data_IF_900276650853
#
_entry.id   IF_900276650853
#
_cell.length_a   1.000
_cell.length_b   1.000
_cell.length_c   1.000
_cell.angle_alpha   90.00
_cell.angle_beta   90.00
_cell.angle_gamma   90.00
#
_symmetry.space_group_name_H-M   'P 1'
#
loop_
_entity.id
_entity.type
_entity.pdbx_description
1 polymer ?
#
# COMPACT_ATOMS: atom_id res chain seq x y z
N UNK A 1 8.48 9.95 -6.12
CA UNK A 1 8.02 11.32 -5.96
C UNK A 1 7.02 11.24 -4.55
N UNK A 2 7.08 12.61 -4.13
CA UNK A 2 6.02 13.13 -2.82
C UNK A 2 5.52 14.53 -2.83
N UNK A 3 4.48 14.25 -2.63
CA UNK A 3 3.32 15.95 -2.55
C UNK A 3 2.69 16.00 -1.64
N UNK A 4 2.48 17.21 -1.59
CA UNK A 4 2.21 17.73 -0.30
C UNK A 4 0.49 17.10 -0.19
N UNK A 5 0.25 16.12 1.00
CA UNK A 5 -1.16 15.72 1.53
C UNK A 5 -2.52 16.30 1.13
N UNK A 6 -3.18 16.61 0.14
CA UNK A 6 -4.43 16.95 -0.30
C UNK A 6 -5.28 16.19 -0.79
N UNK A 7 -6.59 15.99 -0.19
CA UNK A 7 -7.75 14.98 -0.42
C UNK A 7 -7.71 15.18 -1.74
N UNK A 8 -8.13 15.93 -2.94
CA UNK A 8 -8.08 16.07 -4.02
C UNK A 8 -6.47 15.32 -5.16
N UNK A 9 -5.66 15.65 -4.56
CA UNK A 9 -4.38 14.82 -5.14
C UNK A 9 -4.49 13.59 -4.75
N UNK A 10 -4.47 13.19 -3.79
CA UNK A 10 -4.76 11.78 -3.30
C UNK A 10 -5.85 11.18 -4.31
N UNK A 11 -6.83 11.56 -4.48
CA UNK A 11 -8.20 10.98 -5.20
C UNK A 11 -7.61 10.62 -6.34
N UNK A 12 -6.73 11.79 -6.72
CA UNK A 12 -6.75 12.10 -8.19
C UNK A 12 -5.11 10.63 -8.46
N UNK A 13 -4.21 10.52 -8.03
CA UNK A 13 -3.60 9.59 -8.10
C UNK A 13 -4.07 7.96 -7.67
N UNK A 14 -5.13 8.10 -7.16
CA UNK A 14 -6.08 6.74 -6.94
C UNK A 14 -6.26 6.84 -7.98
N UNK A 15 -7.16 7.63 -8.77
CA UNK A 15 -8.25 7.33 -10.29
C UNK A 15 -7.03 6.79 -10.89
N UNK A 16 -5.54 7.50 -11.03
CA UNK A 16 -4.50 6.61 -11.70
C UNK A 16 -4.76 5.00 -11.46
N UNK A 17 -4.38 4.81 -10.17
CA UNK A 17 -4.10 3.47 -9.80
C UNK A 17 -5.23 2.17 -10.47
N UNK A 18 -6.41 3.01 -10.12
CA UNK A 18 -7.51 2.24 -10.77
C UNK A 18 -7.53 2.36 -11.83
N UNK A 19 -7.29 2.84 -12.75
CA UNK A 19 -6.96 3.16 -14.04
C UNK A 19 -5.84 2.23 -14.54
N UNK A 20 -4.93 1.86 -14.34
CA UNK A 20 -3.98 0.68 -14.40
C UNK A 20 -4.41 -0.63 -14.07
N UNK A 21 -4.78 -0.95 -12.55
CA UNK A 21 -5.49 -1.97 -12.30
C UNK A 21 -6.29 -2.52 -12.45
N UNK A 22 -7.60 -1.91 -13.28
CA UNK A 22 -8.35 -2.34 -14.56
C UNK A 22 -8.14 -2.57 -15.82
N UNK A 23 -6.44 -1.77 -16.33
CA UNK A 23 -6.28 -2.08 -17.70
C UNK A 23 -5.56 -3.55 -17.73
N UNK A 24 -6.66 -4.50 -18.39
CA UNK A 24 -6.13 -5.54 -18.97
C UNK A 24 -4.53 -6.10 -19.19
N UNK A 25 -4.34 -4.62 -19.81
CA UNK A 25 -3.11 -4.34 -21.10
C UNK A 25 -2.17 -3.65 -20.42
N UNK A 26 -2.27 -3.28 -18.53
CA UNK A 26 -1.32 -2.83 -18.46
C UNK A 26 0.16 -2.69 -18.35
N UNK A 27 0.74 -2.98 -19.09
CA UNK A 27 2.50 -3.16 -18.85
C UNK A 27 3.08 -3.97 -18.19
N UNK A 28 3.49 -5.42 -18.11
CA UNK A 28 4.44 -5.49 -16.81
C UNK A 28 5.57 -4.98 -16.52
N UNK A 29 6.44 -4.57 -17.12
CA UNK A 29 7.05 -3.44 -17.02
C UNK A 29 6.95 -2.28 -16.48
N UNK A 30 6.04 -1.58 -16.13
CA UNK A 30 5.91 -0.67 -15.24
C UNK A 30 5.33 -1.49 -13.75
N UNK A 31 5.62 -0.28 -12.58
CA UNK A 31 5.21 -0.65 -11.43
C UNK A 31 4.89 0.24 -11.05
N UNK A 32 3.81 0.67 -10.30
CA UNK A 32 2.87 2.07 -9.58
C UNK A 32 2.36 1.95 -8.13
N UNK A 33 2.88 2.38 -6.91
CA UNK A 33 2.23 2.87 -6.25
C UNK A 33 1.87 3.79 -5.46
N UNK A 34 0.86 3.89 -4.87
CA UNK A 34 0.35 5.08 -4.33
C UNK A 34 0.78 5.29 -2.39
N UNK A 35 1.28 5.44 -1.84
CA UNK A 35 1.66 5.32 -0.33
C UNK A 35 1.19 6.94 0.24
N UNK A 36 0.49 6.56 1.01
CA UNK A 36 0.25 7.90 2.32
C UNK A 36 1.00 7.82 3.36
N UNK A 37 1.65 8.85 3.67
CA UNK A 37 2.19 8.83 5.28
C UNK A 37 1.68 10.05 6.17
N UNK A 38 0.87 10.30 7.39
CA UNK A 38 0.59 10.92 8.02
C UNK A 38 1.51 11.88 8.32
N UNK A 39 1.47 13.72 8.97
CA UNK A 39 2.47 13.95 9.65
C UNK A 39 3.29 13.56 10.55
N UNK A 40 4.45 13.99 11.40
CA UNK A 40 5.41 13.34 11.95
C UNK A 40 6.66 12.07 11.78
N UNK A 41 6.39 11.78 10.25
CA UNK A 41 6.92 10.92 9.72
C UNK A 41 8.31 11.89 9.42
N UNK A 42 9.58 10.72 10.02
CA UNK A 42 10.44 10.95 9.31
C UNK A 42 10.92 11.49 7.66
N UNK A 43 10.96 13.12 7.12
CA UNK A 43 10.90 12.76 5.85
C UNK A 43 12.58 12.18 5.17
N UNK A 44 13.67 12.15 5.90
CA UNK A 44 14.74 11.60 5.44
C UNK A 44 14.66 9.90 4.91
N UNK A 45 13.59 9.15 5.88
CA UNK A 45 13.20 8.07 6.48
C UNK A 45 12.45 7.73 5.20
N UNK A 46 11.53 8.45 4.40
CA UNK A 46 11.21 8.45 3.08
C UNK A 46 11.68 9.01 1.99
N UNK A 47 12.76 9.69 2.35
CA UNK A 47 13.61 10.67 0.77
C UNK A 47 14.83 9.53 0.43
N UNK A 48 15.45 8.93 -0.65
CA UNK A 48 16.41 8.19 -1.28
C UNK A 48 17.38 9.34 -1.50
N UNK A 49 17.99 9.15 -0.16
CA UNK A 49 19.13 10.38 -0.50
C UNK A 49 19.55 10.73 0.88
N UNK A 50 20.74 11.92 0.64
CA UNK A 50 21.49 12.94 1.88
C UNK A 50 20.13 14.08 2.55
N UNK A 51 20.08 14.75 3.82
CA UNK A 51 19.29 15.88 3.88
C UNK A 51 19.87 17.05 3.17
N UNK A 52 21.24 16.74 3.08
CA UNK A 52 21.49 18.08 1.74
C UNK A 52 20.60 18.17 0.14
N UNK A 53 20.92 16.50 -0.35
CA UNK A 53 19.85 16.41 -1.47
C UNK A 53 18.47 16.82 -1.25
N UNK A 54 18.12 16.33 -0.03
CA UNK A 54 16.44 16.34 0.31
C UNK A 54 16.33 17.93 0.27
N UNK A 55 17.07 18.98 1.07
CA UNK A 55 17.15 20.39 0.79
C UNK A 55 16.66 20.99 -0.48
N UNK A 56 17.63 20.68 -1.07
CA UNK A 56 17.89 20.72 -2.72
C UNK A 56 16.45 20.82 -3.51
N UNK A 57 16.17 20.04 -3.22
CA UNK A 57 14.70 19.33 -3.94
C UNK A 57 13.64 20.12 -3.34
N UNK A 58 13.50 20.57 -1.90
CA UNK A 58 12.22 21.33 -1.45
C UNK A 58 12.40 22.63 -1.49
N UNK A 59 11.02 22.87 -2.19
CA UNK A 59 10.46 24.50 -2.81
C UNK A 59 10.51 25.16 -1.26
N UNK A 60 10.88 26.54 -2.01
CA UNK A 60 11.44 27.75 -1.05
C UNK A 60 10.41 27.83 0.29
N UNK A 61 9.28 27.56 -0.02
CA UNK A 61 7.73 28.06 0.68
C UNK A 61 8.09 26.97 2.18
N UNK A 62 8.77 25.65 1.53
CA UNK A 62 8.97 24.96 2.62
C UNK A 62 10.24 25.09 3.41
N UNK A 63 11.34 25.24 2.75
CA UNK A 63 12.89 25.56 2.91
C UNK A 63 13.27 26.61 2.51
N UNK A 64 13.18 27.92 3.06
CA UNK A 64 14.12 29.14 2.96
C UNK A 64 15.57 29.35 2.73
N UNK A 65 16.31 27.97 3.37
CA UNK A 65 17.73 28.46 3.68
C UNK A 65 18.15 29.38 4.46
N UNK A 66 17.25 29.72 5.50
CA UNK A 66 17.49 31.31 6.76
C UNK A 66 17.00 30.31 8.01
N UNK A 67 15.65 30.22 8.23
CA UNK A 67 14.96 29.87 9.67
C UNK A 67 13.78 29.12 9.47
N UNK A 68 13.75 28.10 8.46
CA UNK A 68 12.46 27.08 8.32
C UNK A 68 13.27 25.48 8.36
N UNK A 69 14.42 25.46 8.44
CA UNK A 69 15.11 24.32 7.96
C UNK A 69 14.55 23.57 9.53
N UNK A 70 14.25 23.84 10.97
CA UNK A 70 14.30 23.36 12.00
C UNK A 70 12.71 22.77 12.23
N UNK A 71 12.05 23.18 11.41
CA UNK A 71 10.27 23.42 11.62
C UNK A 71 10.04 21.96 10.37
N UNK A 72 11.58 22.55 9.48
CA UNK A 72 10.87 20.93 7.98
C UNK A 72 11.14 19.78 8.94
N UNK A 73 12.37 20.02 9.85
CA UNK A 73 12.71 18.63 10.19
C UNK A 73 11.94 18.15 11.40
N UNK A 74 10.91 18.80 11.95
CA UNK A 74 10.14 18.59 12.38
C UNK A 74 8.30 18.22 12.04
N UNK A 75 8.64 17.71 10.85
CA UNK A 75 7.59 16.94 10.16
C UNK A 75 6.50 17.39 10.43
N UNK A 76 6.06 18.41 9.90
CA UNK A 76 4.44 18.34 10.12
C UNK A 76 3.17 18.37 9.06
N UNK A 77 4.34 17.71 7.95
CA UNK A 77 3.54 16.97 6.80
C UNK A 77 2.77 16.17 6.51
N UNK A 78 1.76 16.01 6.09
CA UNK A 78 1.15 14.63 5.42
C UNK A 78 1.39 14.63 4.00
N UNK A 79 1.81 13.34 3.69
CA UNK A 79 2.70 13.16 1.96
C UNK A 79 1.65 11.98 1.65
N UNK A 80 1.52 11.96 0.15
CA UNK A 80 1.44 10.87 -0.66
C UNK A 80 3.06 11.07 -1.11
N UNK A 81 3.24 9.46 -1.23
CA UNK A 81 4.48 9.12 -1.85
C UNK A 81 4.28 8.42 -2.78
N UNK A 82 4.72 8.60 -4.15
CA UNK A 82 4.33 7.87 -4.99
C UNK A 82 5.47 6.68 -5.77
N UNK A 83 5.48 5.85 -5.66
CA UNK A 83 6.88 4.86 -6.44
C UNK A 83 6.60 4.91 -8.08
N UNK A 84 6.86 4.86 -8.98
CA UNK A 84 6.87 4.74 -10.50
C UNK A 84 8.07 4.47 -10.96
N UNK A 85 8.15 3.19 -11.85
CA UNK A 85 8.97 2.87 -12.81
C UNK A 85 8.38 2.13 -13.85
N UNK A 86 9.62 2.37 -14.65
CA UNK A 86 9.64 1.22 -15.68
C UNK A 86 11.00 0.39 -16.16
N UNK A 87 10.90 -0.59 -16.05
CA UNK A 87 12.09 -1.51 -16.49
C UNK A 87 12.00 -2.15 -18.15
N UNK A 88 13.19 -2.05 -18.70
CA UNK A 88 13.22 -2.75 -19.80
C UNK A 88 13.26 -4.32 -19.78
N UNK A 89 12.12 -4.95 -20.29
CA UNK A 89 12.36 -6.35 -20.11
C UNK A 89 12.49 -7.16 -21.74
N UNK A 90 12.49 -5.59 -22.34
CA UNK A 90 12.71 -6.51 -23.94
C UNK A 90 11.76 -6.38 -24.78
N UNK A 91 10.42 -6.35 -23.73
CA UNK A 91 8.89 -6.94 -24.21
C UNK A 91 8.03 -5.94 -25.24
N UNK A 92 8.56 -4.63 -24.56
CA UNK A 92 7.54 -3.44 -24.64
C UNK A 92 8.73 -2.10 -25.09
N UNK A 93 8.05 -1.19 -25.67
CA UNK A 93 8.95 0.19 -25.71
C UNK A 93 8.78 1.43 -24.09
N UNK A 94 9.38 1.57 -23.76
CA UNK A 94 9.17 2.99 -22.68
C UNK A 94 8.32 3.96 -23.25
N UNK A 95 7.01 4.81 -22.87
CA UNK A 95 6.22 5.71 -22.65
C UNK A 95 6.38 6.07 -21.35
N UNK A 96 6.29 7.20 -21.28
CA UNK A 96 6.39 8.69 -20.19
C UNK A 96 5.06 8.37 -19.63
N UNK A 97 3.59 8.18 -20.30
CA UNK A 97 2.52 8.37 -19.86
C UNK A 97 2.13 8.32 -18.66
N UNK A 98 2.44 7.20 -17.96
CA UNK A 98 1.84 6.99 -16.80
C UNK A 98 3.22 8.22 -16.11
N UNK A 99 4.02 8.50 -15.79
CA UNK A 99 4.61 9.30 -14.93
C UNK A 99 4.67 11.04 -15.31
N UNK A 100 4.04 11.11 -17.06
CA UNK A 100 3.26 12.20 -16.80
C UNK A 100 1.78 12.60 -16.54
N UNK A 101 1.19 11.73 -15.98
CA UNK A 101 -0.37 11.32 -16.01
C UNK A 101 -0.08 11.77 -14.04
N UNK A 102 1.34 11.25 -13.78
CA UNK A 102 1.28 11.16 -11.67
C UNK A 102 1.68 12.66 -12.04
N UNK A 103 2.76 13.54 -12.51
CA UNK A 103 3.20 14.83 -12.71
C UNK A 103 2.33 15.58 -12.83
N UNK A 104 1.25 15.49 -13.28
CA UNK A 104 0.14 16.42 -13.73
C UNK A 104 -1.14 16.39 -12.79
N UNK A 105 -1.34 15.63 -11.54
CA UNK A 105 -1.88 15.63 -10.53
C UNK A 105 -2.25 17.25 -9.73
N UNK A 106 -3.27 17.33 -9.40
CA UNK A 106 -3.59 18.70 -8.98
C UNK A 106 -2.69 18.52 -7.97
N UNK A 107 -1.73 20.01 -7.58
CA UNK A 107 -1.11 19.57 -6.37
C UNK A 107 -0.03 21.15 -5.91
N UNK A 108 0.06 21.49 -4.71
CA UNK A 108 0.35 22.61 -4.14
C UNK A 108 1.80 22.91 -4.20
N UNK A 109 2.41 21.80 -4.25
CA UNK A 109 4.18 21.25 -4.22
C UNK A 109 4.01 20.28 -4.16
N UNK A 110 5.40 19.58 -4.54
CA UNK A 110 5.57 18.14 -5.05
C UNK A 110 7.46 18.67 -4.99
N UNK A 111 7.98 17.43 -4.71
CA UNK A 111 9.83 16.90 -4.37
C UNK A 111 10.04 15.48 -5.06
N UNK A 112 11.11 15.19 -5.04
CA UNK A 112 11.04 13.54 -5.48
C UNK A 112 12.51 13.40 -6.50
N UNK A 113 13.10 12.29 -6.41
CA UNK A 113 14.37 11.79 -7.22
C UNK A 113 13.56 10.84 -7.96
N UNK A 114 14.77 11.20 -9.37
CA UNK A 114 14.71 10.43 -10.13
C UNK A 114 16.12 9.96 -10.43
N UNK A 115 16.06 8.41 -11.27
CA UNK A 115 16.73 8.05 -11.41
C UNK A 115 17.70 8.12 -12.88
N UNK A 116 18.94 8.96 -13.09
CA UNK A 116 19.28 8.27 -14.85
C UNK A 116 19.13 6.65 -15.42
N UNK A 117 19.12 7.51 -16.89
CA UNK A 117 18.49 6.23 -17.68
C UNK A 117 19.51 5.10 -17.48
N UNK A 118 19.23 3.69 -17.57
CA UNK A 118 20.14 2.58 -17.52
C UNK A 118 20.21 2.17 -16.03
N UNK A 119 20.00 3.07 -14.79
CA UNK A 119 20.10 3.02 -13.29
C UNK A 119 19.31 1.54 -12.75
N UNK A 120 20.01 0.50 -12.68
CA UNK A 120 19.89 -0.95 -12.37
C UNK A 120 18.31 -0.84 -11.15
N UNK A 121 17.80 -1.89 -11.35
CA UNK A 121 16.50 -1.91 -10.76
C UNK A 121 16.70 -2.23 -9.34
N UNK A 122 18.21 -3.15 -8.63
CA UNK A 122 18.23 -3.51 -7.50
C UNK A 122 18.56 -1.89 -6.84
N UNK A 123 18.72 -0.79 -7.29
CA UNK A 123 19.11 0.81 -6.93
C UNK A 123 17.86 1.51 -6.88
N UNK A 124 16.88 1.30 -8.06
CA UNK A 124 15.51 2.01 -7.78
C UNK A 124 14.35 1.10 -6.89
N UNK A 125 14.60 -0.51 -6.63
CA UNK A 125 13.68 -0.84 -5.71
C UNK A 125 14.39 -0.90 -4.44
N UNK A 126 15.60 -0.07 -4.06
CA UNK A 126 16.52 0.10 -2.93
C UNK A 126 16.04 1.55 -2.21
N UNK A 127 15.10 2.52 -3.33
CA UNK A 127 14.79 3.98 -2.58
C UNK A 127 13.17 3.70 -2.47
N UNK A 128 12.65 3.11 -2.64
CA UNK A 128 10.93 2.88 -2.18
C UNK A 128 10.99 1.70 -0.94
N UNK A 129 12.42 1.45 -0.18
CA UNK A 129 12.13 1.03 1.38
C UNK A 129 12.32 2.21 2.27
N UNK A 130 11.64 2.55 3.11
CA UNK A 130 11.44 3.25 4.20
C UNK A 130 12.12 2.84 4.91
N UNK A 131 13.76 3.67 5.27
CA UNK A 131 14.83 3.63 6.31
C UNK A 131 14.55 3.28 7.60
N UNK A 132 13.16 4.06 8.13
CA UNK A 132 13.04 3.42 9.69
C UNK A 132 12.40 2.18 9.93
N UNK A 133 12.30 1.79 11.03
CA UNK A 133 12.03 0.59 11.15
C UNK A 133 10.24 0.84 11.31
N UNK A 134 9.73 1.86 11.50
CA UNK A 134 8.58 1.70 11.29
C UNK A 134 8.22 3.26 11.59
N UNK A 135 6.79 3.31 10.55
CA UNK A 135 6.59 4.78 10.27
C UNK A 135 6.28 5.99 11.71
N UNK A 136 5.60 5.25 12.35
CA UNK A 136 5.48 5.68 13.63
C UNK A 136 5.53 4.86 15.03
N UNK A 137 6.08 5.40 16.41
CA UNK A 137 6.42 5.26 17.49
C UNK A 137 5.18 4.60 17.83
N UNK A 138 3.88 4.17 17.55
CA UNK A 138 2.53 3.94 18.08
C UNK A 138 2.16 2.55 17.71
N UNK A 139 1.12 1.82 18.79
CA UNK A 139 0.39 1.15 18.38
C UNK A 139 0.05 1.42 16.92
N UNK A 140 -0.36 0.14 16.38
CA UNK A 140 -1.77 0.58 15.29
C UNK A 140 -2.98 -0.56 15.19
N UNK A 141 -3.95 0.18 14.71
CA UNK A 141 -5.03 -1.28 14.25
C UNK A 141 -4.96 -1.34 12.90
N UNK A 142 -3.99 -2.66 12.45
CA UNK A 142 -3.86 -3.10 10.75
C UNK A 142 -5.24 -3.34 9.83
N UNK A 143 -4.81 -2.78 8.61
CA UNK A 143 -5.60 -3.77 7.62
C UNK A 143 -4.81 -3.78 6.58
N UNK A 144 -5.02 -4.96 5.87
CA UNK A 144 -4.17 -5.49 4.49
C UNK A 144 -5.31 -6.34 3.60
N UNK A 145 -5.01 -5.69 2.77
CA UNK A 145 -6.51 -5.93 2.14
C UNK A 145 -5.72 -6.42 0.56
N UNK A 146 -6.68 -7.03 -0.19
CA UNK A 146 -6.77 -7.09 -1.80
C UNK A 146 -7.74 -7.38 -2.62
N UNK A 147 -7.88 -7.06 -3.55
CA UNK A 147 -8.94 -6.77 -4.65
C UNK A 147 -8.97 -7.60 -5.63
N UNK A 148 -9.99 -8.29 -6.84
CA UNK A 148 -9.71 -8.52 -7.77
C UNK A 148 -10.93 -7.41 -9.15
N UNK A 149 -11.37 -6.57 -8.00
CA UNK A 149 -12.26 -5.63 -9.01
C UNK A 149 -11.79 -4.75 -9.84
N UNK A 150 -12.41 -4.95 -10.95
CA UNK A 150 -12.34 -4.17 -12.26
C UNK A 150 -12.97 -3.50 -12.64
N UNK A 151 -13.79 -2.82 -11.24
CA UNK A 151 -15.15 -1.89 -11.13
C UNK A 151 -15.03 -0.88 -10.46
N UNK A 152 -13.62 -1.09 -9.99
CA UNK A 152 -13.33 0.66 -8.42
C UNK A 152 -14.22 1.72 -9.01
N UNK A 153 -13.47 2.27 -10.72
CA UNK A 153 -13.79 3.33 -10.93
C UNK A 153 -15.09 3.48 -11.25
N UNK A 154 -16.12 2.47 -11.28
CA UNK A 154 -17.87 3.25 -11.22
C UNK A 154 -17.97 3.02 -9.65
N UNK A 155 -17.60 1.80 -8.47
CA UNK A 155 -17.95 2.28 -7.07
C UNK A 155 -17.68 3.53 -6.21
N UNK A 156 -16.77 4.30 -6.66
CA UNK A 156 -16.57 5.38 -6.14
C UNK A 156 -14.97 5.17 -5.38
N UNK A 157 -14.76 3.81 -5.39
CA UNK A 157 -13.80 3.63 -4.26
C UNK A 157 -12.73 4.45 -4.05
N UNK A 158 -11.73 5.18 -5.39
CA UNK A 158 -11.23 6.47 -4.78
C UNK A 158 -11.30 7.50 -4.26
N UNK A 159 -12.51 8.19 -4.58
CA UNK A 159 -13.42 9.08 -3.62
C UNK A 159 -13.62 8.62 -2.13
N UNK A 160 -14.08 7.78 -2.27
CA UNK A 160 -14.32 6.75 -0.61
C UNK A 160 -13.20 6.95 0.28
N UNK A 161 -12.34 6.58 -0.39
CA UNK A 161 -10.71 6.05 0.19
C UNK A 161 -9.98 7.36 0.90
N UNK A 162 -9.57 8.44 -0.22
CA UNK A 162 -9.58 9.59 0.02
C UNK A 162 -10.31 10.42 1.42
N UNK A 163 -11.81 10.16 1.18
CA UNK A 163 -12.24 10.35 2.27
C UNK A 163 -12.09 10.54 3.38
N UNK A 164 -12.07 8.62 3.32
CA UNK A 164 -11.54 8.14 4.91
C UNK A 164 -10.31 8.78 5.61
N UNK A 165 -8.93 8.73 4.80
CA UNK A 165 -7.63 9.07 5.08
C UNK A 165 -8.02 10.60 5.37
N UNK A 166 -8.54 11.84 4.68
CA UNK A 166 -8.77 12.62 4.90
C UNK A 166 -9.39 13.19 6.71
N UNK A 167 -10.65 12.59 6.73
CA UNK A 167 -11.05 12.19 7.87
C UNK A 167 -10.12 12.23 9.13
N UNK A 168 -8.91 11.22 9.19
CA UNK A 168 -8.25 11.03 9.98
C UNK A 168 -6.55 12.91 10.02
N UNK A 169 -6.46 12.12 8.63
CA UNK A 169 -5.28 13.63 8.24
C UNK A 169 -6.02 14.93 8.62
N UNK A 170 -6.81 15.28 8.80
CA UNK A 170 -7.38 16.57 8.50
C UNK A 170 -7.70 17.45 9.75
N UNK A 171 -7.62 16.70 11.29
CA UNK A 171 -7.98 16.71 12.36
C UNK A 171 -6.39 16.72 12.96
N UNK A 172 -5.69 17.81 13.65
CA UNK A 172 -4.54 17.98 14.37
C UNK A 172 -4.92 17.57 15.87
N UNK A 173 -3.69 16.44 16.25
CA UNK A 173 -4.12 16.10 17.83
C UNK A 173 -5.20 15.10 18.27
N UNK A 174 -5.67 14.66 16.89
CA UNK A 174 -6.37 13.64 17.20
C UNK A 174 -6.12 12.14 17.71
N UNK A 175 -4.77 12.24 17.76
CA UNK A 175 -3.91 10.89 18.31
C UNK A 175 -4.09 9.72 17.52
N UNK A 176 -3.94 10.37 16.09
CA UNK A 176 -4.28 9.13 15.00
C UNK A 176 -3.28 9.11 13.90
N UNK A 177 -2.77 8.48 13.37
CA UNK A 177 -1.94 8.64 12.13
C UNK A 177 -1.91 7.54 11.35
N UNK A 178 -2.38 7.89 9.85
CA UNK A 178 -2.11 6.81 9.36
C UNK A 178 -0.64 6.60 8.20
N UNK A 179 -0.74 5.35 8.00
CA UNK A 179 0.09 4.66 6.91
C UNK A 179 -0.34 3.57 5.88
N UNK A 180 -0.49 4.41 4.75
CA UNK A 180 -1.02 3.22 3.59
C UNK A 180 -0.22 3.46 2.85
N UNK A 181 0.01 1.79 2.08
CA UNK A 181 0.74 1.77 0.68
C UNK A 181 -0.24 0.80 -0.51
N UNK A 182 -0.44 1.18 -1.07
CA UNK A 182 -1.56 0.58 -2.21
C UNK A 182 -0.17 0.43 -3.96
N UNK A 183 -0.50 -1.49 -4.45
CA UNK A 183 0.20 -1.37 -5.21
C UNK A 183 -0.39 -2.11 -6.45
N UNK A 184 -0.74 -1.65 -7.45
CA UNK A 184 -1.16 -2.37 -8.38
C UNK A 184 -0.23 -3.77 -9.28
N UNK A 185 -1.30 -4.66 -9.11
CA UNK A 185 -1.09 -6.01 -9.43
C UNK A 185 -1.66 -6.72 -10.47
N UNK A 186 -2.68 -5.59 -11.23
CA UNK A 186 -3.58 -5.73 -12.64
C UNK A 186 -2.86 -5.45 -13.60
N UNK A 187 -3.32 -6.28 -14.67
CA UNK A 187 -2.76 -6.59 -16.18
C UNK A 187 -2.41 -8.02 -16.35
N UNK A 188 -2.89 -8.27 -17.46
CA UNK A 188 -2.83 -10.11 -17.95
C UNK A 188 -1.20 -10.18 -18.13
N UNK A 189 -0.37 -9.54 -18.17
CA UNK A 189 1.08 -9.95 -18.30
C UNK A 189 1.89 -9.84 -16.96
N UNK A 190 1.15 -9.17 -15.61
CA UNK A 190 1.64 -9.02 -14.68
C UNK A 190 2.43 -10.62 -14.02
N UNK A 191 3.47 -10.37 -13.81
CA UNK A 191 4.14 -11.94 -12.92
C UNK A 191 3.36 -11.87 -11.72
N UNK A 192 2.54 -11.37 -11.31
CA UNK A 192 1.39 -11.62 -9.92
C UNK A 192 0.59 -12.63 -10.72
N UNK A 193 -0.26 -12.37 -11.19
CA UNK A 193 -1.03 -13.00 -12.11
C UNK A 193 -0.31 -14.32 -12.61
N UNK A 194 0.09 -14.27 -13.61
CA UNK A 194 1.22 -15.32 -14.41
C UNK A 194 1.82 -16.92 -13.20
N UNK A 195 1.97 -16.12 -12.28
CA UNK A 195 2.58 -17.22 -11.42
C UNK A 195 1.27 -17.97 -10.27
N UNK A 196 0.16 -17.76 -11.11
CA UNK A 196 -1.28 -18.49 -10.26
C UNK A 196 -0.79 -19.96 -10.83
N UNK A 197 -1.14 -20.75 -9.76
CA UNK A 197 -1.16 -22.76 -10.15
C UNK A 197 -0.12 -23.19 -10.13
N UNK A 198 1.46 -22.40 -9.72
CA UNK A 198 2.59 -22.30 -9.80
C UNK A 198 3.31 -23.50 -8.34
N UNK A 199 2.27 -24.32 -8.12
CA UNK A 199 2.27 -24.73 -6.62
C UNK A 199 2.27 -23.90 -5.50
N UNK A 200 2.79 -22.65 -5.81
CA UNK A 200 2.45 -22.03 -4.02
C UNK A 200 1.10 -22.13 -3.07
N UNK A 201 1.32 -22.03 -1.79
CA UNK A 201 -0.07 -21.53 -1.34
C UNK A 201 -1.02 -20.60 -0.87
N UNK A 202 -0.36 -19.28 -2.03
CA UNK A 202 -1.25 -18.00 -2.14
C UNK A 202 -2.02 -17.78 -3.43
N UNK A 203 -3.17 -18.02 -2.87
CA UNK A 203 -4.01 -18.46 -4.04
C UNK A 203 -5.01 -17.21 -4.86
N UNK A 204 -4.57 -15.87 -4.18
CA UNK A 204 -5.30 -14.55 -4.39
C UNK A 204 -4.35 -14.16 -5.32
N UNK A 205 -4.02 -14.93 -6.85
CA UNK A 205 -3.02 -13.97 -8.05
C UNK A 205 -3.98 -13.08 -8.96
N UNK A 206 -5.10 -12.78 -9.02
CA UNK A 206 -6.03 -12.24 -9.38
C UNK A 206 -6.40 -11.32 -9.19
N UNK A 207 -5.24 -10.96 -7.76
CA UNK A 207 -5.39 -9.37 -7.55
C UNK A 207 -5.20 -8.25 -8.31
N UNK A 208 -6.09 -7.21 -8.60
CA UNK A 208 -5.93 -5.90 -9.09
C UNK A 208 -5.02 -4.99 -8.75
N UNK A 209 -5.34 -4.92 -7.07
CA UNK A 209 -4.95 -3.65 -6.31
C UNK A 209 -4.78 -4.55 -5.09
N UNK A 210 -3.68 -4.63 -4.05
CA UNK A 210 -3.83 -4.84 -2.80
C UNK A 210 -2.67 -3.33 -1.85
N UNK A 211 -2.98 -3.84 -1.00
CA UNK A 211 -2.11 -2.95 0.33
C UNK A 211 -2.74 -2.68 1.39
N UNK A 212 -2.01 -1.84 2.36
CA UNK A 212 -1.85 -1.60 3.53
C UNK A 212 -3.09 -0.09 4.07
N UNK A 213 -3.87 -0.25 4.73
CA UNK A 213 -4.95 0.73 5.32
C UNK A 213 -4.48 1.21 6.47
N UNK A 214 -3.26 1.27 7.34
CA UNK A 214 -2.99 0.96 8.86
C UNK A 214 -3.19 2.37 9.76
N UNK A 215 -3.93 2.52 11.00
CA UNK A 215 -4.13 3.42 11.79
C UNK A 215 -3.32 2.83 12.95
N UNK A 216 -2.34 3.89 12.94
CA UNK A 216 -1.50 3.95 14.24
C UNK A 216 -2.21 5.35 15.38
N UNK A 217 -2.02 4.59 16.58
CA UNK A 217 -2.65 5.70 17.49
C UNK A 217 -2.02 5.49 18.90
N UNK A 218 -2.10 6.98 19.79
CA UNK A 218 -1.77 7.17 21.00
C UNK A 218 -3.11 8.14 21.80
N UNK A 219 -3.15 7.07 22.99
CA UNK A 219 -4.80 7.59 23.43
C UNK A 219 -5.57 7.78 22.94
N UNK A 220 -5.57 6.93 21.49
CA UNK A 220 -7.07 6.85 20.97
C UNK A 220 -7.42 5.90 20.68
N UNK A 221 -7.28 4.70 21.29
CA UNK A 221 -7.36 3.27 20.23
C UNK A 221 -8.81 2.89 20.04
N UNK A 222 -9.88 3.33 20.72
CA UNK A 222 -11.57 3.43 20.47
C UNK A 222 -11.50 3.85 19.19
N UNK A 223 -11.08 5.25 18.93
CA UNK A 223 -10.99 5.93 17.73
C UNK A 223 -10.60 5.42 16.55
N UNK A 224 -9.61 4.63 16.59
CA UNK A 224 -8.94 3.86 15.75
C UNK A 224 -9.61 2.89 15.36
N UNK A 225 -10.23 1.95 16.58
CA UNK A 225 -11.09 0.52 15.81
C UNK A 225 -12.16 1.05 15.19
N UNK A 226 -12.88 2.10 15.86
CA UNK A 226 -14.28 2.59 15.36
C UNK A 226 -13.93 2.96 13.44
N UNK A 227 -12.68 3.83 13.51
CA UNK A 227 -12.74 4.16 12.17
C UNK A 227 -12.21 3.10 11.24
N UNK A 228 -11.58 1.75 11.89
CA UNK A 228 -11.23 0.94 10.70
C UNK A 228 -12.70 -0.14 10.66
N UNK A 229 -13.44 -0.23 11.77
CA UNK A 229 -14.58 -0.95 11.43
C UNK A 229 -15.39 -0.38 10.69
N UNK A 230 -15.69 1.00 10.80
CA UNK A 230 -16.27 1.77 9.16
C UNK A 230 -15.43 1.48 7.80
N UNK A 231 -14.30 1.46 8.16
CA UNK A 231 -13.64 1.22 6.50
C UNK A 231 -13.49 -0.32 6.22
N UNK A 232 -13.81 -1.06 6.67
CA UNK A 232 -14.49 -2.89 6.73
C UNK A 232 -15.48 -3.01 5.87
N UNK A 233 -16.56 -2.46 6.51
CA UNK A 233 -17.90 -1.84 6.14
C UNK A 233 -18.22 -0.85 4.86
N UNK A 234 -17.43 0.38 4.57
CA UNK A 234 -16.97 0.37 3.55
C UNK A 234 -16.04 -0.41 2.16
N UNK A 235 -15.21 -1.17 2.77
CA UNK A 235 -14.70 -2.09 1.65
C UNK A 235 -14.75 -3.00 1.10
N UNK A 236 -15.83 -3.67 1.53
CA UNK A 236 -17.27 -4.80 0.98
C UNK A 236 -18.30 -3.67 0.14
N UNK A 237 -18.41 -2.10 0.02
CA UNK A 237 -19.31 -1.86 -1.01
C UNK A 237 -18.57 -1.15 -1.60
N UNK A 238 -17.41 -0.68 -1.84
CA UNK A 238 -16.30 0.35 -2.64
C UNK A 238 -15.09 -0.31 -2.79
N UNK A 239 -14.81 -1.48 -2.71
CA UNK A 239 -13.09 -2.05 -2.91
C UNK A 239 -13.72 -3.54 -2.97
N UNK A 240 -14.07 -4.06 -2.69
CA UNK A 240 -14.06 -5.86 -2.76
C UNK A 240 -15.57 -6.29 -1.84
N UNK A 241 -16.26 -6.90 -3.32
CA UNK A 241 -17.01 -7.53 -2.92
C UNK A 241 -17.18 -9.15 -2.04
N UNK A 242 -15.45 -9.43 -1.77
CA UNK A 242 -15.26 -10.34 -1.02
C UNK A 242 -14.07 -9.64 0.05
N UNK A 243 -13.82 -10.07 1.33
CA UNK A 243 -13.21 -10.33 1.67
C UNK A 243 -11.95 -10.81 1.88
N UNK A 244 -11.25 -10.20 1.20
CA UNK A 244 -9.55 -11.03 0.78
C UNK A 244 -8.58 -10.22 1.55
N UNK A 245 -7.72 -10.94 2.23
CA UNK A 245 -6.44 -10.48 2.91
C UNK A 245 -4.92 -11.35 2.53
N UNK A 246 -4.16 -11.16 3.62
CA UNK A 246 -3.11 -11.34 2.99
C UNK A 246 -2.40 -11.80 4.47
N UNK A 247 -1.64 -13.11 4.52
CA UNK A 247 -0.57 -13.55 5.64
C UNK A 247 0.22 -12.90 6.03
N UNK A 248 0.74 -12.35 5.24
CA UNK A 248 1.99 -10.81 6.46
C UNK A 248 1.11 -10.06 7.08
N UNK A 249 -0.04 -9.26 6.64
CA UNK A 249 -0.71 -8.85 6.97
C UNK A 249 -1.46 -9.07 7.62
N UNK A 250 -1.71 -9.93 8.54
CA UNK A 250 -2.67 -10.54 9.14
C UNK A 250 -3.62 -10.04 10.62
N UNK A 251 -4.69 -10.11 10.37
CA UNK A 251 -5.76 -9.09 11.52
C UNK A 251 -7.42 -9.63 11.81
N UNK A 252 -7.97 -9.31 12.76
CA UNK A 252 -8.70 -9.72 13.21
C UNK A 252 -9.13 -11.30 14.43
N UNK A 253 -9.49 -12.06 13.82
CA UNK A 253 -9.67 -13.36 14.65
C UNK A 253 -8.29 -14.17 15.08
N UNK A 254 -7.87 -14.35 16.02
CA UNK A 254 -6.89 -15.37 15.65
C UNK A 254 -7.06 -16.90 15.79
N UNK A 255 -7.69 -17.24 15.43
CA UNK A 255 -8.10 -18.50 15.61
C UNK A 255 -8.59 -18.71 13.69
N UNK A 256 -7.84 -19.15 12.86
CA UNK A 256 -7.57 -19.64 11.69
C UNK A 256 -8.75 -20.61 11.03
N UNK A 257 -9.41 -20.96 11.72
CA UNK A 257 -10.65 -22.13 11.39
C UNK A 257 -11.62 -20.90 10.92
N UNK A 258 -11.76 -19.69 11.94
CA UNK A 258 -13.24 -18.90 12.14
C UNK A 258 -13.12 -18.18 10.47
N UNK A 259 -11.46 -17.93 10.23
CA UNK A 259 -11.07 -16.88 9.23
C UNK A 259 -10.40 -17.50 7.81
N UNK A 260 -9.67 -18.35 7.65
CA UNK A 260 -9.36 -18.85 6.26
C UNK A 260 -10.00 -18.90 5.28
N UNK A 261 -11.28 -18.63 4.96
CA UNK A 261 -11.88 -17.93 3.89
C UNK A 261 -11.71 -16.63 3.53
N UNK A 262 -11.58 -15.78 4.16
CA UNK A 262 -10.45 -14.52 3.89
C UNK A 262 -9.08 -14.34 3.31
N UNK A 263 -8.32 -15.73 3.72
CA UNK A 263 -6.98 -16.00 3.30
C UNK A 263 -6.70 -17.22 2.40
N UNK A 264 -7.71 -18.09 2.28
CA UNK A 264 -7.68 -19.08 0.88
C UNK A 264 -8.39 -19.47 0.80
N UNK A 265 -8.63 -19.75 -0.54
CA UNK A 265 -9.79 -20.24 -1.92
C UNK A 265 -9.98 -21.88 -1.04
N UNK A 266 -11.22 -22.30 -0.99
CA UNK A 266 -11.51 -24.11 -0.24
C UNK A 266 -10.66 -24.61 -0.84
N UNK A 267 -10.46 -24.73 -2.57
CA UNK A 267 -9.44 -25.82 -2.45
C UNK A 267 -7.79 -25.61 -2.13
N UNK A 268 -7.60 -24.36 -1.91
CA UNK A 268 -6.16 -24.36 -1.37
C UNK A 268 -5.89 -24.70 -0.30
N UNK A 269 -7.11 -24.32 0.41
CA UNK A 269 -7.34 -24.44 2.18
C UNK A 269 -7.25 -26.44 2.35
N UNK A 270 -8.34 -26.69 1.74
CA UNK A 270 -8.20 -28.20 1.69
C UNK A 270 -7.10 -28.66 1.50
N UNK A 271 -6.25 -28.38 0.25
CA UNK A 271 -4.72 -29.01 -0.02
C UNK A 271 -3.81 -28.78 1.55
N UNK A 272 -3.62 -27.75 1.72
CA UNK A 272 -3.23 -27.08 3.14
C UNK A 272 -3.44 -27.93 4.01
N UNK A 273 -4.19 -28.45 4.01
CA UNK A 273 -4.97 -29.09 5.73
C UNK A 273 -4.46 -30.85 5.41
N UNK A 274 -4.67 -31.41 4.02
CA UNK A 274 -3.93 -32.41 3.69
C UNK A 274 -2.55 -32.69 3.80
N UNK A 275 -1.86 -31.53 3.38
CA UNK A 275 -0.61 -31.06 3.28
C UNK A 275 0.40 -31.55 5.26
N UNK A 276 -0.79 -30.49 6.06
CA UNK A 276 -0.71 -30.72 7.39
C UNK A 276 -0.72 -31.97 7.91
N UNK A 277 -1.67 -32.77 7.37
CA UNK A 277 -1.99 -33.83 7.84
C UNK A 277 -0.78 -35.20 7.57
N UNK A 278 -0.29 -34.82 6.44
CA UNK A 278 0.39 -36.13 6.27
C UNK A 278 1.90 -35.41 6.50
N UNK A 279 2.31 -34.33 7.30
CA UNK A 279 3.36 -33.95 7.42
C UNK A 279 3.79 -33.07 8.80
N UNK A 280 2.29 -33.07 9.54
CA UNK A 280 2.67 -32.80 10.86
C UNK A 280 1.30 -33.34 11.37
N UNK A 281 0.76 -34.12 11.54
CA UNK A 281 -0.76 -34.81 11.88
C UNK A 281 -1.00 -34.44 13.23
N UNK A 282 0.12 -34.18 14.25
CA UNK A 282 -0.09 -34.24 15.95
C UNK A 282 0.21 -32.62 16.03
N UNK A 283 0.29 -31.55 15.50
CA UNK A 283 0.29 -30.15 15.57
C UNK A 283 1.85 -29.53 16.02
N UNK A 284 3.20 -30.34 15.61
CA UNK A 284 4.00 -30.59 16.59
C UNK A 284 4.97 -28.80 16.38
N UNK A 285 4.56 -28.23 15.23
CA UNK A 285 5.27 -26.98 14.84
C UNK A 285 4.15 -26.17 14.69
N UNK A 286 2.82 -26.29 14.99
CA UNK A 286 1.74 -25.41 15.46
C UNK A 286 2.06 -24.81 16.59
N UNK A 287 2.54 -23.43 16.55
CA UNK A 287 2.98 -22.34 17.71
C UNK A 287 1.77 -21.66 17.86
N UNK A 288 0.51 -21.79 17.36
CA UNK A 288 -0.43 -20.72 17.64
C UNK A 288 -1.75 -21.00 16.55
N UNK A 289 -3.00 -20.90 17.14
CA UNK A 289 -4.33 -21.14 16.31
C UNK A 289 -4.26 -20.67 15.16
N UNK A 290 -3.48 -19.88 14.59
CA UNK A 290 -3.75 -18.99 13.70
C UNK A 290 -3.07 -19.15 12.30
N UNK A 291 -2.74 -20.97 12.04
CA UNK A 291 -2.24 -22.04 11.69
C UNK A 291 -3.57 -23.18 10.92
N UNK A 292 -3.05 -22.91 9.28
CA UNK A 292 -4.08 -24.30 8.94
C UNK A 292 -4.40 -25.65 9.59
N UNK A 293 -5.19 -26.35 9.70
CA UNK A 293 -5.93 -27.76 10.75
C UNK A 293 -5.05 -28.95 9.72
N UNK A 294 -4.77 -29.67 10.34
CA UNK A 294 -4.96 -31.00 9.60
C UNK A 294 -6.42 -32.04 9.43
N UNK A 295 -6.56 -32.27 8.34
CA UNK A 295 -7.92 -32.77 7.59
C UNK A 295 -8.05 -33.74 8.53
N UNK A 296 -9.25 -33.52 9.08
CA UNK A 296 -9.83 -34.66 9.87
C UNK A 296 -9.99 -36.08 8.99
#
# INVERSE_FOLDING_TARGET
>A
MAFHYKEETLKALLDILVQKAEDPNFPRSYDFTVNIVSRQVNLLDLFPGSEEELKHQLPDIIHNGKDIIADLLKFKYALIVVYAQWVNLGEDKYSPDLFNQIQNVPHDFKFGKETPDGTPMSVIASMWLFRSAREFPHPYVKRTNSTKSITLSKTGWSEWFASRLNEVIKVKGNGLWISSQLQVYGGKESMFQRNAGNGTSYCFRDATIGGTWDVFHQDAKEAAEEWQADNDEGALKHFSKEDRRVLWGSYGDWDMKKVWRFYYDPATYSRMQKIRQAYDPNGTFTANPFCVEASK
#
